data_IF_125267602204
#
_entry.id   IF_125267602204
#
_cell.length_a   1.000
_cell.length_b   1.000
_cell.length_c   1.000
_cell.angle_alpha   90.00
_cell.angle_beta   90.00
_cell.angle_gamma   90.00
#
_symmetry.space_group_name_H-M   'P 1'
#
loop_
_entity.id
_entity.type
_entity.pdbx_description
1 polymer ?
#
# COMPACT_ATOMS: atom_id res chain seq x y z
N UNK A 1 -2.82 -32.15 -50.92
CA UNK A 1 -1.13 -31.22 -49.88
C UNK A 1 -2.29 -30.42 -49.28
N UNK A 2 -2.62 -30.76 -47.61
CA UNK A 2 -2.95 -29.85 -47.22
C UNK A 2 -2.20 -29.08 -46.53
N UNK A 3 -1.62 -27.50 -46.48
CA UNK A 3 -0.80 -27.01 -45.47
C UNK A 3 -1.24 -26.97 -44.05
N UNK A 4 0.11 -27.52 -43.18
CA UNK A 4 0.05 -27.50 -42.28
C UNK A 4 -0.31 -26.41 -41.26
N UNK A 5 -0.44 -26.21 -40.13
CA UNK A 5 -0.98 -24.98 -39.75
C UNK A 5 0.64 -24.78 -38.71
N UNK A 6 1.13 -23.21 -38.95
CA UNK A 6 2.10 -22.85 -38.85
C UNK A 6 2.07 -23.14 -36.83
N UNK A 7 2.89 -23.84 -36.47
CA UNK A 7 2.84 -23.97 -35.17
C UNK A 7 3.50 -22.48 -34.79
N UNK A 8 2.44 -22.30 -33.68
CA UNK A 8 2.51 -20.62 -32.62
C UNK A 8 3.82 -20.92 -31.85
N UNK A 9 4.42 -19.82 -32.26
CA UNK A 9 6.07 -19.94 -31.67
C UNK A 9 5.53 -19.79 -30.07
N UNK A 10 6.01 -20.61 -29.11
CA UNK A 10 5.98 -20.57 -28.21
C UNK A 10 6.80 -18.80 -27.33
N UNK A 11 5.98 -18.07 -26.53
CA UNK A 11 6.92 -17.03 -26.72
C UNK A 11 7.90 -17.59 -25.18
N UNK A 12 9.12 -16.68 -26.06
CA UNK A 12 10.40 -16.56 -25.06
C UNK A 12 10.21 -17.04 -23.40
N UNK A 13 10.45 -18.41 -23.71
CA UNK A 13 10.38 -18.66 -21.61
C UNK A 13 11.70 -17.68 -20.90
N UNK A 14 11.97 -16.16 -21.08
CA UNK A 14 12.71 -15.69 -20.65
C UNK A 14 12.76 -15.86 -19.02
N UNK A 15 13.44 -16.49 -18.51
CA UNK A 15 13.53 -16.03 -16.96
C UNK A 15 14.41 -14.88 -16.86
N UNK A 16 13.96 -14.26 -16.12
CA UNK A 16 14.59 -12.84 -15.35
C UNK A 16 15.73 -12.91 -14.48
N UNK A 17 16.82 -11.71 -14.53
CA UNK A 17 17.03 -12.13 -13.46
C UNK A 17 17.13 -11.08 -12.18
N UNK A 18 16.85 -12.63 -11.25
CA UNK A 18 16.69 -11.89 -10.13
C UNK A 18 17.99 -12.30 -9.02
N UNK A 19 18.10 -10.99 -8.80
CA UNK A 19 19.38 -11.14 -7.26
C UNK A 19 18.33 -11.64 -5.98
N UNK A 20 19.04 -12.93 -5.26
CA UNK A 20 18.87 -13.62 -4.30
C UNK A 20 19.18 -12.47 -3.32
N UNK A 21 17.91 -13.14 -2.34
CA UNK A 21 17.36 -11.60 -0.87
C UNK A 21 18.55 -12.08 0.49
N UNK A 22 19.90 -11.86 -0.12
CA UNK A 22 20.46 -12.43 0.58
C UNK A 22 20.93 -11.42 2.09
N UNK A 23 21.13 -12.10 3.12
CA UNK A 23 21.37 -11.10 4.62
C UNK A 23 20.12 -9.82 4.27
N UNK A 24 20.63 -9.46 5.71
CA UNK A 24 19.51 -8.53 6.35
C UNK A 24 18.12 -7.62 5.24
N UNK A 25 17.00 -7.70 5.60
CA UNK A 25 16.47 -6.58 4.86
C UNK A 25 16.35 -5.67 6.42
N UNK A 26 16.64 -4.32 5.95
CA UNK A 26 15.93 -3.20 6.94
C UNK A 26 14.61 -2.16 6.60
N UNK A 27 13.71 -2.25 7.35
CA UNK A 27 12.32 -1.69 7.34
C UNK A 27 12.12 -0.42 7.88
N UNK A 28 11.96 0.88 7.26
CA UNK A 28 11.97 2.12 7.56
C UNK A 28 10.98 2.82 7.22
N UNK A 29 10.48 2.75 8.33
CA UNK A 29 8.73 3.11 9.02
C UNK A 29 8.28 4.77 9.50
N UNK A 30 8.74 5.24 8.87
CA UNK A 30 8.06 7.00 9.10
C UNK A 30 6.37 6.47 9.95
N UNK A 31 6.63 7.25 10.94
CA UNK A 31 5.34 7.03 11.51
C UNK A 31 4.63 5.41 12.59
N UNK A 32 5.48 5.60 13.69
CA UNK A 32 5.57 3.95 14.10
C UNK A 32 4.10 4.16 15.34
N UNK A 33 3.35 4.11 14.59
CA UNK A 33 1.52 4.24 15.56
C UNK A 33 1.27 2.71 15.34
N UNK A 34 0.06 2.97 15.44
CA UNK A 34 -0.96 1.37 15.48
C UNK A 34 -0.54 0.61 14.28
N UNK A 35 -0.49 1.10 13.12
CA UNK A 35 -0.49 -0.22 11.96
C UNK A 35 1.10 -0.40 11.87
N UNK A 36 1.81 -0.23 12.10
CA UNK A 36 3.56 -0.12 12.08
C UNK A 36 3.87 -0.65 13.53
N UNK A 37 3.03 -0.95 14.79
CA UNK A 37 3.44 -1.81 15.41
C UNK A 37 2.95 -3.01 15.83
N UNK A 38 1.64 -2.70 15.14
CA UNK A 38 0.93 -4.25 14.75
C UNK A 38 1.88 -4.98 13.98
N UNK A 39 2.00 -4.54 13.29
CA UNK A 39 3.01 -4.78 11.71
C UNK A 39 4.25 -6.01 12.35
N UNK A 40 5.23 -5.04 13.54
CA UNK A 40 6.34 -5.29 13.78
C UNK A 40 6.15 -6.28 14.80
N UNK A 41 4.99 -6.43 16.21
CA UNK A 41 5.00 -7.03 16.42
C UNK A 41 3.65 -8.22 16.00
N UNK A 42 3.66 -8.23 15.19
CA UNK A 42 2.92 -9.57 14.27
C UNK A 42 3.86 -10.53 13.61
N UNK A 43 5.20 -9.55 13.06
CA UNK A 43 6.16 -10.44 12.13
C UNK A 43 7.43 -11.17 13.71
N UNK A 44 7.55 -10.65 14.63
CA UNK A 44 7.69 -11.20 15.50
C UNK A 44 7.30 -12.16 16.40
N UNK A 45 6.26 -12.38 16.84
CA UNK A 45 5.40 -13.57 16.84
C UNK A 45 5.26 -14.60 16.15
N UNK A 46 5.08 -13.84 14.67
CA UNK A 46 5.25 -15.63 13.74
C UNK A 46 6.47 -15.97 13.82
N UNK A 47 7.69 -15.01 14.12
CA UNK A 47 9.42 -16.00 14.14
C UNK A 47 9.28 -16.60 15.44
N UNK A 48 8.65 -16.49 16.36
CA UNK A 48 8.54 -17.00 17.74
C UNK A 48 7.46 -18.43 17.58
N UNK A 49 6.90 -18.65 16.60
CA UNK A 49 5.90 -19.47 16.29
C UNK A 49 4.49 -19.85 16.98
N UNK A 50 4.29 -18.12 17.46
CA UNK A 50 3.11 -17.89 18.36
C UNK A 50 1.73 -17.28 17.56
N UNK A 51 2.14 -17.17 16.43
CA UNK A 51 0.98 -16.42 15.72
C UNK A 51 1.27 -16.82 14.46
N UNK A 52 -0.11 -17.34 13.45
CA UNK A 52 0.29 -17.19 11.75
C UNK A 52 -0.23 -15.96 11.07
N UNK A 53 0.75 -15.56 10.34
CA UNK A 53 0.65 -14.39 8.72
C UNK A 53 -0.59 -14.32 8.49
N UNK A 54 -1.83 -14.31 8.69
CA UNK A 54 -2.88 -14.10 8.36
C UNK A 54 -3.20 -13.17 7.40
N UNK A 55 -3.69 -13.18 6.16
CA UNK A 55 -4.37 -12.24 5.15
C UNK A 55 -3.05 -11.54 4.68
N UNK A 56 -1.60 -12.22 4.53
CA UNK A 56 -0.53 -12.22 3.92
C UNK A 56 -0.61 -13.19 2.57
N UNK A 57 -0.46 -12.56 1.72
CA UNK A 57 -0.32 -12.56 0.19
C UNK A 57 1.06 -13.78 0.10
N UNK A 58 2.47 -12.81 0.71
CA UNK A 58 3.34 -13.54 0.61
C UNK A 58 3.60 -14.52 1.34
N UNK A 59 3.30 -15.00 2.20
CA UNK A 59 3.43 -15.77 3.62
C UNK A 59 2.48 -17.26 3.24
N UNK A 60 0.86 -16.70 2.89
CA UNK A 60 0.31 -17.95 2.77
C UNK A 60 -0.53 -17.73 1.79
N UNK A 61 -0.57 -16.99 0.60
CA UNK A 61 -0.62 -17.41 -0.78
C UNK A 61 -0.51 -18.23 -1.62
N UNK A 62 -0.36 -18.97 -2.84
CA UNK A 62 -0.45 -19.79 -3.79
C UNK A 62 -0.92 -19.37 -5.20
N UNK A 63 0.07 -19.78 -5.92
CA UNK A 63 0.12 -19.67 -7.18
C UNK A 63 -0.47 -20.63 -8.47
N UNK A 64 -1.31 -20.97 -9.39
CA UNK A 64 -1.09 -21.72 -10.01
C UNK A 64 -0.02 -21.57 -11.41
N UNK A 65 0.20 -22.60 -11.66
CA UNK A 65 1.14 -23.25 -12.33
C UNK A 65 0.78 -23.84 -13.42
N UNK A 66 0.66 -23.54 -14.96
CA UNK A 66 0.06 -24.38 -15.85
C UNK A 66 -1.52 -24.47 -16.05
N UNK A 67 -1.89 -26.03 -16.45
CA UNK A 67 -3.52 -26.32 -16.35
C UNK A 67 -3.53 -26.66 -15.11
N UNK A 68 -5.21 -26.73 -14.30
CA UNK A 68 -5.83 -26.76 -13.71
C UNK A 68 -5.36 -28.37 -13.09
N UNK A 69 -5.55 -29.43 -14.09
CA UNK A 69 -5.14 -30.85 -13.68
C UNK A 69 -3.60 -30.70 -13.45
N UNK A 70 -2.77 -30.08 -13.67
CA UNK A 70 -1.40 -30.40 -13.40
C UNK A 70 -1.29 -30.40 -12.05
N UNK A 71 -1.63 -29.57 -10.92
CA UNK A 71 -2.26 -29.59 -9.38
C UNK A 71 -1.15 -28.89 -9.02
N UNK A 72 -0.03 -27.79 -9.94
CA UNK A 72 0.63 -27.30 -9.19
C UNK A 72 0.19 -25.42 -8.96
N UNK A 73 0.78 -25.66 -7.59
CA UNK A 73 0.12 -24.52 -6.76
C UNK A 73 1.10 -24.15 -5.90
N UNK A 74 2.52 -24.02 -5.52
CA UNK A 74 3.21 -23.49 -5.26
C UNK A 74 2.64 -21.83 -3.98
N UNK A 75 3.20 -22.54 -2.88
CA UNK A 75 3.03 -20.96 -2.11
C UNK A 75 3.92 -19.76 -2.97
N UNK A 76 3.37 -18.89 -2.82
CA UNK A 76 4.16 -17.50 -3.19
C UNK A 76 5.68 -17.01 -2.93
N UNK A 77 6.29 -17.32 -1.50
CA UNK A 77 7.02 -17.67 -0.56
C UNK A 77 8.12 -18.76 -1.02
N UNK A 78 7.91 -20.11 -1.94
CA UNK A 78 8.27 -21.19 -2.31
C UNK A 78 8.58 -21.09 -3.87
N UNK A 79 7.81 -19.98 -4.59
CA UNK A 79 8.17 -19.92 -6.21
C UNK A 79 9.03 -18.17 -6.88
N UNK A 80 9.01 -17.48 -5.51
CA UNK A 80 10.18 -16.36 -5.88
C UNK A 80 10.75 -16.21 -4.29
N UNK A 81 12.02 -15.63 -4.92
CA UNK A 81 13.14 -15.25 -3.80
C UNK A 81 12.69 -13.97 -2.88
N UNK A 82 11.98 -14.27 -1.75
CA UNK A 82 11.62 -13.32 -1.16
C UNK A 82 12.49 -13.55 -0.11
N UNK A 83 13.08 -12.39 0.84
CA UNK A 83 13.72 -12.12 2.24
C UNK A 83 12.92 -12.53 3.12
N UNK A 84 13.32 -13.70 4.29
CA UNK A 84 12.76 -14.37 5.49
C UNK A 84 12.55 -13.39 6.44
N UNK A 85 11.51 -13.76 7.20
CA UNK A 85 10.92 -13.21 8.49
C UNK A 85 12.31 -13.06 9.04
N UNK A 86 13.11 -13.51 9.52
CA UNK A 86 13.95 -13.60 10.68
C UNK A 86 15.25 -12.42 9.86
N UNK A 87 15.36 -12.36 8.65
CA UNK A 87 16.07 -11.51 8.00
C UNK A 87 15.72 -9.92 8.29
N UNK A 88 14.45 -9.30 8.72
CA UNK A 88 13.89 -8.27 8.66
C UNK A 88 14.72 -7.79 9.96
N UNK A 89 14.76 -6.28 9.89
CA UNK A 89 15.20 -5.35 10.94
C UNK A 89 14.40 -3.95 10.89
N UNK A 90 14.13 -3.34 11.66
CA UNK A 90 13.01 -2.27 11.95
C UNK A 90 13.82 -1.23 12.31
N UNK A 91 13.82 0.12 11.94
CA UNK A 91 13.49 1.30 12.68
C UNK A 91 12.40 2.38 12.30
N UNK A 92 12.13 3.36 12.79
CA UNK A 92 11.43 4.48 12.00
C UNK A 92 11.64 5.61 13.05
N UNK A 93 10.89 6.61 12.36
CA UNK A 93 10.52 8.16 13.24
C UNK A 93 9.02 8.17 13.40
N UNK A 94 9.24 8.70 14.11
CA UNK A 94 7.54 9.49 15.13
C UNK A 94 7.63 10.47 15.69
N UNK A 95 6.92 11.47 15.70
CA UNK A 95 6.92 12.93 16.62
C UNK A 95 6.64 12.13 17.94
N UNK A 96 6.57 11.34 18.64
CA UNK A 96 6.20 10.74 20.05
C UNK A 96 7.50 9.88 20.11
N UNK A 97 8.13 10.02 21.00
CA UNK A 97 9.66 9.00 21.66
C UNK A 97 9.05 7.55 22.54
N UNK A 98 7.70 7.27 22.56
CA UNK A 98 7.55 5.95 23.11
C UNK A 98 8.16 4.75 22.07
N UNK A 99 8.65 3.95 23.08
CA UNK A 99 9.19 2.37 21.81
C UNK A 99 8.33 1.75 21.73
N UNK A 100 8.72 0.73 20.35
CA UNK A 100 7.57 -0.21 19.72
C UNK A 100 6.60 -0.73 20.46
N UNK A 101 7.01 -0.85 21.95
CA UNK A 101 5.92 -1.51 22.64
C UNK A 101 4.64 -1.06 23.32
N UNK A 102 5.21 -0.05 24.22
CA UNK A 102 4.64 1.49 24.78
C UNK A 102 3.70 1.90 23.78
N UNK A 103 4.38 2.28 22.35
CA UNK A 103 3.38 2.63 21.56
C UNK A 103 2.18 1.49 21.01
N UNK A 104 2.32 0.07 20.76
CA UNK A 104 1.53 -1.10 20.38
C UNK A 104 0.49 -0.86 21.77
N UNK A 105 0.96 -0.70 22.96
CA UNK A 105 0.55 -1.16 24.20
C UNK A 105 -0.70 0.33 24.09
N UNK A 106 -0.76 1.31 23.67
CA UNK A 106 -0.80 2.95 23.81
C UNK A 106 -2.36 2.35 22.89
N UNK A 107 -1.63 2.25 21.49
CA UNK A 107 -2.85 1.64 20.26
C UNK A 107 -3.69 0.86 20.77
N UNK A 108 -3.61 -0.40 21.48
CA UNK A 108 -4.67 -1.41 22.07
C UNK A 108 -5.33 -2.19 21.03
N UNK A 109 -4.44 -2.36 20.29
CA UNK A 109 -4.61 -3.19 18.87
C UNK A 109 -4.68 -4.53 18.81
N UNK A 110 -3.53 -4.72 19.82
CA UNK A 110 -3.30 -6.04 20.02
C UNK A 110 -3.32 -6.95 21.35
N UNK A 111 -4.04 -7.76 21.69
CA UNK A 111 -3.70 -8.43 22.95
C UNK A 111 -2.73 -8.11 23.82
N UNK A 112 -2.89 -8.05 25.37
CA UNK A 112 -1.53 -7.85 25.73
C UNK A 112 -0.53 -8.97 26.10
N UNK A 113 -1.52 -10.01 26.07
CA UNK A 113 -0.92 -10.98 26.63
C UNK A 113 -0.17 -11.67 25.45
N UNK A 114 -0.68 -11.52 24.04
CA UNK A 114 0.47 -11.73 23.00
C UNK A 114 1.72 -10.52 23.11
N UNK A 115 1.36 -9.36 23.22
CA UNK A 115 2.61 -8.13 23.35
C UNK A 115 3.27 -8.19 24.39
N UNK A 116 3.02 -9.01 25.77
CA UNK A 116 3.82 -9.30 26.49
C UNK A 116 4.89 -9.93 26.13
N UNK A 117 4.93 -11.21 25.43
CA UNK A 117 5.42 -12.34 24.77
C UNK A 117 6.53 -11.89 24.18
N UNK A 118 6.16 -10.76 23.47
CA UNK A 118 7.02 -9.75 22.15
C UNK A 118 7.81 -8.46 22.76
N UNK A 119 7.48 -8.39 24.05
CA UNK A 119 7.94 -7.11 24.94
C UNK A 119 9.43 -7.19 25.02
N UNK A 120 10.18 -7.95 24.41
CA UNK A 120 11.46 -7.77 24.70
C UNK A 120 12.27 -7.46 23.70
N UNK A 121 11.68 -7.97 22.48
CA UNK A 121 12.32 -7.37 21.10
C UNK A 121 11.95 -5.81 20.84
N UNK A 122 10.63 -5.70 20.99
CA UNK A 122 9.74 -4.43 20.83
C UNK A 122 10.13 -3.33 21.59
N UNK A 123 10.71 -4.09 22.80
CA UNK A 123 11.23 -2.64 23.02
C UNK A 123 12.55 -1.80 23.03
N UNK A 124 13.22 -2.99 22.35
CA UNK A 124 14.89 -2.31 21.57
C UNK A 124 14.42 -1.10 20.75
N UNK A 125 13.33 -1.07 20.29
CA UNK A 125 13.20 -0.18 18.63
C UNK A 125 12.31 1.30 19.18
N UNK A 126 13.28 1.72 19.13
CA UNK A 126 12.54 3.10 19.53
C UNK A 126 12.80 4.08 18.54
N UNK A 127 11.63 4.92 18.19
CA UNK A 127 11.45 5.84 16.88
C UNK A 127 12.65 6.83 16.87
N UNK A 128 13.63 7.49 15.73
CA UNK A 128 13.80 8.53 15.90
C UNK A 128 13.63 9.93 15.94
N UNK A 129 13.99 11.52 16.10
CA UNK A 129 13.16 12.71 15.78
C UNK A 129 12.25 12.66 14.40
N UNK A 130 11.38 12.62 14.33
CA UNK A 130 10.80 12.58 13.06
C UNK A 130 10.58 14.33 12.29
N UNK A 131 11.06 14.24 11.09
CA UNK A 131 10.45 15.94 10.12
C UNK A 131 8.70 15.52 10.10
N UNK A 132 8.43 16.27 10.89
CA UNK A 132 6.97 17.14 11.76
C UNK A 132 6.93 17.79 11.37
N UNK A 133 5.37 18.53 10.97
CA UNK A 133 4.93 19.86 10.74
C UNK A 133 3.47 19.70 10.99
N UNK A 134 3.20 21.23 12.52
CA UNK A 134 1.53 20.53 12.22
C UNK A 134 0.65 21.33 11.31
N UNK A 135 1.32 22.06 10.17
CA UNK A 135 0.76 22.76 9.31
C UNK A 135 0.04 21.94 8.35
N UNK A 136 0.53 20.60 8.32
CA UNK A 136 0.16 19.12 7.34
C UNK A 136 -0.80 18.20 8.09
N UNK A 137 -0.48 18.37 9.93
CA UNK A 137 -0.95 16.82 10.14
C UNK A 137 -1.17 18.04 11.69
N UNK A 138 -2.60 18.84 11.54
CA UNK A 138 -2.95 19.57 12.50
C UNK A 138 -3.44 19.33 14.11
N UNK A 139 -3.86 18.14 14.10
CA UNK A 139 -4.70 17.56 15.42
C UNK A 139 -3.40 16.65 16.28
N UNK A 140 -2.41 16.85 15.87
CA UNK A 140 -1.18 15.76 16.22
C UNK A 140 -0.10 17.06 17.25
N UNK A 141 0.46 17.37 18.60
CA UNK A 141 1.81 17.80 19.12
C UNK A 141 2.46 16.74 19.02
N UNK A 142 3.69 16.90 18.33
CA UNK A 142 4.60 15.90 18.21
C UNK A 142 5.95 16.97 19.05
N UNK A 143 6.37 16.06 19.97
CA UNK A 143 7.75 16.33 20.42
C UNK A 143 9.09 16.15 20.08
N UNK A 144 8.75 14.75 19.55
CA UNK A 144 10.47 14.31 18.84
C UNK A 144 10.96 14.48 18.01
N UNK A 145 11.37 15.62 17.22
CA UNK A 145 10.87 16.11 15.83
C UNK A 145 12.34 16.70 15.68
N UNK A 146 13.14 16.62 14.21
CA UNK A 146 13.86 17.00 13.90
C UNK A 146 14.14 18.30 14.08
N UNK A 147 15.31 19.38 13.75
CA UNK A 147 15.24 20.90 13.59
C UNK A 147 16.37 21.13 12.69
N UNK A 148 15.76 21.67 11.90
CA UNK A 148 16.88 22.25 10.70
C UNK A 148 16.68 23.64 10.53
N UNK A 149 17.25 24.65 9.92
CA UNK A 149 17.25 26.31 8.98
C UNK A 149 16.52 26.03 7.79
N UNK A 150 16.31 24.72 7.26
CA UNK A 150 15.76 24.78 5.65
C UNK A 150 15.45 23.31 5.52
N UNK A 151 14.19 22.45 4.74
CA UNK A 151 13.71 21.75 4.38
C UNK A 151 14.01 20.40 4.17
N UNK A 152 15.68 21.27 3.29
CA UNK A 152 16.75 20.30 3.03
C UNK A 152 17.64 20.16 4.14
N UNK A 153 17.70 20.40 4.95
CA UNK A 153 18.53 20.32 6.12
C UNK A 153 17.74 18.91 6.68
N UNK A 154 16.15 19.09 6.72
CA UNK A 154 15.81 17.97 7.42
C UNK A 154 15.85 16.78 6.57
N UNK A 155 15.83 16.93 4.72
CA UNK A 155 16.38 15.83 4.00
C UNK A 155 17.58 15.22 4.10
N UNK A 156 18.63 15.94 4.26
CA UNK A 156 20.21 15.82 4.90
C UNK A 156 20.19 15.14 6.41
N UNK A 157 19.40 15.46 7.01
CA UNK A 157 19.74 14.66 8.33
C UNK A 157 18.63 13.19 8.17
N UNK A 158 17.57 13.24 7.45
CA UNK A 158 16.86 11.79 7.07
C UNK A 158 17.96 10.77 6.60
N UNK A 159 18.58 11.09 5.50
CA UNK A 159 19.87 10.73 4.62
C UNK A 159 20.50 9.98 5.54
N UNK A 160 21.37 10.79 6.47
CA UNK A 160 21.96 10.51 7.50
C UNK A 160 21.42 9.06 8.17
N UNK A 161 20.36 9.59 8.66
CA UNK A 161 19.86 8.79 9.63
C UNK A 161 19.48 7.34 9.03
N UNK A 162 19.21 7.15 7.72
CA UNK A 162 19.02 5.99 6.53
C UNK A 162 20.65 5.21 6.54
N UNK A 163 21.41 6.05 6.30
CA UNK A 163 23.02 5.70 5.94
C UNK A 163 23.53 5.08 7.69
N UNK A 164 23.26 5.15 8.82
CA UNK A 164 23.31 5.26 9.69
C UNK A 164 22.73 3.42 9.92
N UNK A 165 21.18 3.52 9.85
CA UNK A 165 20.60 2.41 9.97
C UNK A 165 21.46 0.96 9.83
N UNK A 166 21.61 1.61 8.27
CA UNK A 166 21.71 0.39 7.31
C UNK A 166 23.69 0.57 7.68
N UNK A 167 24.34 0.54 8.37
CA UNK A 167 25.57 0.47 8.55
C UNK A 167 25.09 -0.20 10.12
N UNK A 168 24.74 0.18 11.31
CA UNK A 168 24.83 -0.01 12.59
C UNK A 168 23.53 -1.34 12.68
N UNK A 169 22.39 -1.62 11.70
CA UNK A 169 21.85 -3.21 11.94
C UNK A 169 22.71 -4.03 10.72
N UNK A 170 23.46 -3.83 9.78
CA UNK A 170 24.11 -4.47 8.72
C UNK A 170 23.39 -4.54 7.80
N UNK A 171 22.16 -4.06 7.61
CA UNK A 171 21.43 -4.29 6.51
C UNK A 171 21.87 -4.06 5.22
N UNK A 172 21.72 -5.16 4.17
CA UNK A 172 22.35 -5.13 2.80
C UNK A 172 21.32 -4.26 1.83
N UNK A 173 20.12 -4.30 2.51
CA UNK A 173 18.84 -3.75 1.62
C UNK A 173 17.99 -2.81 2.60
N UNK A 174 17.42 -2.45 2.29
CA UNK A 174 16.57 -1.26 2.97
C UNK A 174 14.97 -0.84 2.03
N UNK A 175 14.12 -0.40 2.74
CA UNK A 175 13.23 -0.99 2.09
C UNK A 175 11.94 0.37 2.87
N UNK A 176 11.38 1.67 2.49
CA UNK A 176 10.82 2.62 3.03
C UNK A 176 9.01 2.29 3.15
N UNK A 177 8.49 2.66 3.92
CA UNK A 177 7.00 2.29 3.93
C UNK A 177 6.40 3.35 5.09
N UNK A 178 5.81 4.47 4.26
CA UNK A 178 5.19 5.16 5.11
C UNK A 178 3.50 4.88 6.04
N UNK A 179 3.87 4.61 7.44
CA UNK A 179 2.90 4.34 8.07
C UNK A 179 2.65 5.49 8.77
N UNK A 180 2.74 7.18 8.31
CA UNK A 180 2.66 7.86 9.18
C UNK A 180 1.11 8.21 9.30
N UNK A 181 1.20 9.29 9.44
CA UNK A 181 -1.19 10.25 9.46
C UNK A 181 -0.72 10.75 8.38
N UNK A 182 -1.95 10.67 7.96
CA UNK A 182 -2.49 11.78 6.68
C UNK A 182 -2.43 13.27 6.34
N UNK A 183 -1.74 13.48 5.84
CA UNK A 183 -1.19 15.04 5.15
C UNK A 183 -2.64 15.62 5.19
N UNK A 184 -2.64 17.16 5.46
CA UNK A 184 -3.86 17.75 4.56
C UNK A 184 -3.85 17.92 2.87
N UNK A 185 -4.75 17.89 2.07
CA UNK A 185 -4.57 18.25 0.75
C UNK A 185 -3.61 18.81 0.47
N UNK A 186 -3.02 18.04 -0.82
CA UNK A 186 -2.20 19.35 -1.86
C UNK A 186 -2.49 18.96 -3.33
N UNK A 187 -2.34 19.65 -4.00
CA UNK A 187 -1.98 20.00 -5.41
C UNK A 187 -0.83 19.55 -5.94
N UNK A 188 -0.22 18.63 -7.14
CA UNK A 188 0.95 19.26 -7.23
C UNK A 188 1.44 20.81 -7.85
N UNK A 189 2.17 21.52 -7.93
CA UNK A 189 3.63 22.49 -8.32
C UNK A 189 4.30 22.81 -8.78
N UNK A 190 4.30 23.75 -9.52
CA UNK A 190 5.65 23.85 -10.01
C UNK A 190 7.38 23.47 -9.38
N UNK A 191 7.28 23.46 -8.08
CA UNK A 191 7.86 22.76 -7.19
C UNK A 191 8.34 21.37 -7.44
N UNK A 192 7.28 20.62 -7.75
CA UNK A 192 7.35 19.04 -7.62
C UNK A 192 7.49 18.60 -9.56
N UNK A 193 7.81 19.69 -10.09
CA UNK A 193 8.17 18.89 -11.44
C UNK A 193 9.58 17.82 -11.88
N UNK A 194 10.49 19.02 -11.12
CA UNK A 194 12.07 18.46 -11.18
C UNK A 194 12.77 17.97 -10.57
N UNK A 195 13.84 17.25 -9.95
CA UNK A 195 14.84 17.39 -9.22
C UNK A 195 15.38 19.45 -8.53
N UNK A 196 15.83 19.66 -9.37
CA UNK A 196 16.15 21.32 -9.53
C UNK A 196 14.91 21.92 -8.54
N UNK A 197 13.97 22.03 -9.26
CA UNK A 197 12.42 22.32 -8.68
C UNK A 197 12.35 22.50 -7.24
N UNK A 198 12.47 21.09 -7.39
CA UNK A 198 12.28 20.29 -5.56
C UNK A 198 13.38 20.91 -4.87
N UNK A 199 14.47 20.90 -4.61
CA UNK A 199 15.68 21.09 -3.67
C UNK A 199 15.40 22.79 -3.81
N UNK A 200 15.61 23.65 -4.68
CA UNK A 200 15.23 25.12 -4.53
C UNK A 200 14.03 24.93 -3.61
N UNK A 201 12.95 24.58 -3.93
CA UNK A 201 11.44 25.16 -2.80
C UNK A 201 12.26 24.29 -1.29
N UNK A 202 12.59 23.40 -1.36
CA UNK A 202 13.15 22.85 0.39
C UNK A 202 14.42 23.68 0.84
N UNK A 203 14.92 24.17 0.01
CA UNK A 203 16.29 25.24 0.69
C UNK A 203 15.28 26.58 0.59
N UNK A 204 14.06 26.99 0.31
CA UNK A 204 13.09 28.14 0.35
C UNK A 204 12.08 28.00 1.54
N UNK A 205 12.29 26.82 1.98
CA UNK A 205 11.02 26.71 3.46
C UNK A 205 9.29 26.29 2.36
N UNK A 206 9.74 26.28 0.98
CA UNK A 206 8.30 26.00 0.69
C UNK A 206 7.13 25.69 1.24
N UNK A 207 6.16 25.93 1.55
CA UNK A 207 4.85 25.08 1.73
C UNK A 207 4.22 23.84 1.26
N UNK A 208 4.29 24.20 -0.21
CA UNK A 208 3.92 23.26 -1.15
C UNK A 208 4.91 21.53 -0.55
N UNK A 209 5.81 21.88 -0.08
CA UNK A 209 7.14 20.59 0.20
C UNK A 209 6.44 19.87 1.64
N UNK A 210 5.76 18.92 1.53
CA UNK A 210 5.10 17.88 2.99
C UNK A 210 6.18 17.34 3.37
N UNK A 211 6.00 17.04 4.63
CA UNK A 211 7.03 16.11 5.53
C UNK A 211 7.20 14.74 4.73
N UNK A 212 6.21 14.08 4.42
CA UNK A 212 6.11 12.95 3.70
C UNK A 212 7.05 13.00 2.21
N UNK A 213 7.07 14.22 1.52
CA UNK A 213 7.72 14.42 -0.01
C UNK A 213 9.16 14.53 0.57
N UNK A 214 9.84 14.45 2.09
CA UNK A 214 11.16 14.92 2.53
C UNK A 214 11.57 13.91 3.03
N UNK A 215 10.83 12.63 3.05
CA UNK A 215 11.05 11.48 3.63
C UNK A 215 11.30 10.05 2.10
N UNK A 216 10.02 10.97 1.06
CA UNK A 216 9.80 10.18 -0.37
C UNK A 216 11.79 10.52 -0.92
N UNK A 217 12.06 11.57 -1.00
CA UNK A 217 13.32 12.09 -0.94
C UNK A 217 14.76 11.81 -1.28
N UNK A 218 14.54 11.60 0.47
CA UNK A 218 15.53 10.83 1.18
C UNK A 218 16.03 9.83 0.47
N UNK A 219 14.52 8.86 0.92
CA UNK A 219 14.82 7.70 0.45
C UNK A 219 15.06 7.40 -0.87
N UNK A 220 15.11 7.98 -1.40
CA UNK A 220 15.03 7.99 -3.42
C UNK A 220 16.14 7.84 -3.55
N UNK A 221 16.72 9.03 -3.18
CA UNK A 221 18.48 9.40 -3.34
C UNK A 221 18.90 8.68 -2.65
N UNK A 222 18.78 7.99 -1.71
CA UNK A 222 19.90 6.69 -0.98
C UNK A 222 19.33 5.59 -1.85
N UNK A 223 18.82 5.40 -3.13
CA UNK A 223 18.40 4.07 -3.83
C UNK A 223 17.52 3.46 -2.79
N UNK A 224 16.62 3.46 -2.14
CA UNK A 224 15.77 3.02 -1.11
C UNK A 224 14.16 2.73 -2.04
N UNK A 225 13.59 2.13 -2.26
CA UNK A 225 12.41 2.06 -2.85
C UNK A 225 11.20 2.13 -1.29
N UNK A 226 10.34 2.83 -2.10
CA UNK A 226 9.29 3.70 -1.17
C UNK A 226 7.82 3.41 -1.22
N UNK A 227 7.08 2.74 -0.53
CA UNK A 227 5.41 2.60 -0.37
C UNK A 227 5.01 3.60 0.48
N UNK A 228 3.72 4.19 -0.25
CA UNK A 228 3.19 5.50 0.57
C UNK A 228 2.07 4.45 0.90
N UNK A 229 1.83 4.49 2.43
CA UNK A 229 0.80 3.77 2.91
C UNK A 229 -0.80 4.38 2.87
N UNK A 230 -0.45 6.59 3.18
CA UNK A 230 -1.39 7.20 3.32
C UNK A 230 -1.71 7.77 1.86
N UNK A 231 -3.21 8.50 2.28
CA UNK A 231 -3.47 9.12 0.62
C UNK A 231 -2.76 10.28 0.38
N UNK A 232 -1.40 10.85 1.02
CA UNK A 232 -1.07 11.83 0.72
C UNK A 232 -0.25 12.06 -0.32
N UNK A 233 -0.03 13.03 -1.06
CA UNK A 233 0.57 13.37 -2.77
C UNK A 233 2.31 12.51 -2.13
N UNK A 234 2.89 12.41 -1.65
CA UNK A 234 4.09 12.34 -1.45
C UNK A 234 4.92 11.73 -2.64
N UNK A 235 4.51 10.32 -3.28
CA UNK A 235 5.15 9.93 -4.31
C UNK A 235 4.67 10.23 -5.33
N UNK A 236 3.77 10.55 -5.69
CA UNK A 236 2.46 10.90 -7.39
C UNK A 236 2.94 12.02 -7.70
N UNK A 237 4.35 12.48 -7.83
CA UNK A 237 4.74 13.88 -8.44
C UNK A 237 5.78 13.33 -9.23
N UNK A 238 5.88 14.04 -10.47
CA UNK A 238 7.14 14.10 -11.27
C UNK A 238 8.85 13.69 -10.89
N UNK A 239 8.68 14.34 -9.87
CA UNK A 239 10.32 14.73 -9.29
C UNK A 239 10.54 13.22 -8.53
N UNK A 240 9.57 12.70 -7.56
CA UNK A 240 9.59 11.51 -7.29
C UNK A 240 9.64 10.22 -8.47
N UNK A 241 8.64 10.39 -9.69
CA UNK A 241 8.99 9.62 -10.76
C UNK A 241 10.25 9.74 -11.42
N UNK A 242 10.96 10.77 -11.43
CA UNK A 242 12.45 10.75 -11.90
C UNK A 242 13.25 10.36 -10.79
N UNK A 243 13.49 10.79 -9.78
CA UNK A 243 14.26 10.24 -9.01
C UNK A 243 13.89 8.63 -8.70
N UNK A 244 12.71 8.17 -8.62
CA UNK A 244 12.72 6.65 -8.51
C UNK A 244 13.70 6.21 -9.90
N UNK A 245 13.09 6.34 -11.11
CA UNK A 245 13.67 5.57 -12.22
C UNK A 245 15.34 6.03 -12.14
N UNK A 246 15.89 6.90 -12.49
CA UNK A 246 17.06 7.62 -11.97
C UNK A 246 18.01 6.62 -10.97
N UNK A 247 17.23 6.46 -9.47
CA UNK A 247 18.05 5.70 -8.82
C UNK A 247 17.89 4.30 -8.38
N UNK A 248 17.24 3.80 -9.44
CA UNK A 248 16.46 2.44 -9.45
C UNK A 248 15.47 2.25 -8.17
N UNK A 249 15.41 2.95 -7.29
CA UNK A 249 14.04 2.61 -6.28
C UNK A 249 12.99 2.84 -6.72
N UNK A 250 11.87 1.78 -6.71
CA UNK A 250 10.47 1.55 -6.81
C UNK A 250 9.84 1.87 -6.54
N UNK A 251 8.83 2.16 -6.97
CA UNK A 251 7.79 3.06 -5.58
C UNK A 251 6.07 2.59 -5.99
N UNK A 252 5.79 2.74 -5.05
CA UNK A 252 3.86 2.19 -4.91
C UNK A 252 3.20 2.76 -3.89
N UNK A 253 2.39 2.93 -4.14
CA UNK A 253 1.00 3.99 -3.46
C UNK A 253 0.02 4.08 -4.63
N UNK A 254 -1.12 4.58 -3.78
CA UNK A 254 -1.36 4.69 -2.09
C UNK A 254 -2.63 4.47 -1.52
N UNK A 255 -2.03 5.11 0.20
CA UNK A 255 -3.52 4.46 1.01
C UNK A 255 -4.29 2.74 1.03
N UNK A 256 -3.40 2.16 2.11
CA UNK A 256 -3.84 0.75 1.98
C UNK A 256 -5.19 0.39 1.72
N UNK A 257 -5.54 -0.57 0.80
CA UNK A 257 -6.84 -0.88 0.78
C UNK A 257 -7.38 -1.70 1.64
N UNK A 258 -7.73 -1.30 3.08
CA UNK A 258 -8.72 -2.11 4.10
C UNK A 258 -10.11 -1.38 4.44
N UNK A 259 -10.83 -2.13 4.66
CA UNK A 259 -12.23 -1.87 5.30
C UNK A 259 -13.00 -1.90 4.21
N UNK A 260 -13.84 -0.69 4.15
CA UNK A 260 -15.15 -0.34 3.64
C UNK A 260 -14.39 -0.54 1.73
N UNK A 261 -13.55 0.34 1.60
CA UNK A 261 -12.74 0.31 -0.12
C UNK A 261 -12.25 -1.16 -0.52
N UNK A 262 -12.26 -1.62 0.40
CA UNK A 262 -11.74 -3.24 0.20
C UNK A 262 -13.21 -4.09 -0.66
N UNK A 263 -14.07 -3.67 0.71
CA UNK A 263 -15.92 -4.53 0.13
C UNK A 263 -16.31 -3.33 -1.22
N UNK A 264 -15.98 -2.18 -1.13
CA UNK A 264 -16.41 -1.93 -2.71
C UNK A 264 -15.84 -2.52 -4.13
N UNK A 265 -14.41 -2.42 -3.92
CA UNK A 265 -13.41 -3.22 -4.92
C UNK A 265 -13.94 -4.93 -4.82
N UNK A 266 -14.39 -5.38 -4.64
CA UNK A 266 -15.08 -7.21 -3.92
C UNK A 266 -16.40 -6.89 -4.94
N UNK A 267 -17.07 -5.89 -4.25
CA UNK A 267 -18.59 -5.70 -4.79
C UNK A 267 -19.06 -5.40 -5.68
N UNK A 268 -18.35 -3.89 -6.33
CA UNK A 268 -19.08 -3.06 -7.07
C UNK A 268 -18.23 -4.29 -8.62
N UNK A 269 -17.56 -5.22 -8.56
CA UNK A 269 -16.91 -5.79 -10.07
C UNK A 269 -18.56 -6.70 -10.31
N UNK A 270 -18.83 -7.51 -9.07
CA UNK A 270 -19.53 -8.42 -9.01
C UNK A 270 -20.95 -7.88 -9.90
N UNK A 271 -21.23 -6.86 -9.44
CA UNK A 271 -22.60 -5.91 -10.12
C UNK A 271 -22.69 -6.11 -11.80
N UNK A 272 -21.24 -5.22 -11.51
CA UNK A 272 -20.83 -5.01 -13.36
C UNK A 272 -20.75 -6.44 -14.12
N UNK A 273 -19.99 -7.27 -13.24
CA UNK A 273 -19.91 -8.70 -14.39
C UNK A 273 -21.57 -9.06 -14.74
N UNK A 274 -22.83 -8.65 -13.96
CA UNK A 274 -23.72 -9.34 -13.92
C UNK A 274 -24.59 -8.16 -15.06
N UNK A 275 -24.16 -7.23 -14.72
CA UNK A 275 -25.04 -5.88 -15.24
C UNK A 275 -25.98 -5.65 -14.54
N UNK A 276 -26.01 -5.37 -13.15
CA UNK A 276 -27.04 -5.02 -12.48
C UNK A 276 -26.30 -3.47 -11.94
N UNK A 277 -27.51 -2.83 -12.44
CA UNK A 277 -27.68 -1.35 -12.41
C UNK A 277 -27.53 -0.69 -11.04
N UNK A 278 -26.98 0.48 -10.68
CA UNK A 278 -26.78 1.18 -9.75
C UNK A 278 -27.33 2.12 -9.11
N UNK A 279 -28.81 2.62 -8.73
CA UNK A 279 -29.01 4.00 -8.24
C UNK A 279 -28.21 4.96 -7.31
N UNK A 280 -27.68 4.17 -6.48
CA UNK A 280 -27.17 4.56 -5.18
C UNK A 280 -25.91 3.85 -4.08
N UNK A 281 -24.76 4.14 -3.65
CA UNK A 281 -23.98 3.40 -2.76
C UNK A 281 -23.34 4.74 -1.72
N UNK A 282 -24.35 4.70 -0.70
CA UNK A 282 -24.26 5.35 0.51
C UNK A 282 -23.43 4.52 1.78
N UNK A 283 -22.41 5.49 1.70
CA UNK A 283 -21.28 4.79 2.77
C UNK A 283 -20.85 5.48 3.99
N UNK A 284 -20.96 4.89 4.94
CA UNK A 284 -20.65 5.67 6.43
C UNK A 284 -20.09 4.78 7.00
N UNK A 285 -18.69 5.27 8.12
CA UNK A 285 -17.72 4.80 8.97
C UNK A 285 -17.58 5.16 10.35
N UNK A 286 -17.43 4.73 11.28
CA UNK A 286 -16.92 5.60 12.82
C UNK A 286 -15.68 4.53 12.96
N UNK A 287 -14.62 5.51 13.67
CA UNK A 287 -13.69 4.77 14.08
C UNK A 287 -13.37 6.29 15.14
N UNK A 288 -12.18 5.32 16.58
CA UNK A 288 -12.35 6.51 17.34
C UNK A 288 -10.16 6.13 17.74
N UNK A 289 -9.80 5.82 17.12
CA UNK A 289 -8.24 5.62 17.03
C UNK A 289 -7.65 7.07 16.16
N UNK A 290 -6.06 7.21 16.35
CA UNK A 290 -5.41 8.11 16.32
C UNK A 290 -5.92 8.49 14.63
N UNK A 291 -6.07 7.63 13.63
CA UNK A 291 -6.27 7.87 12.46
C UNK A 291 -8.09 8.69 12.45
N UNK A 292 -8.89 8.10 12.75
CA UNK A 292 -10.03 8.98 12.86
C UNK A 292 -9.98 10.60 14.08
N UNK A 293 -8.71 10.49 15.02
CA UNK A 293 -8.86 12.06 14.83
C UNK A 293 -8.13 12.79 14.49
N UNK A 294 -7.28 12.41 13.23
CA UNK A 294 -6.73 12.88 12.08
C UNK A 294 -7.66 13.78 10.79
N UNK A 295 -8.51 12.61 10.48
CA UNK A 295 -9.53 12.54 9.64
C UNK A 295 -10.57 13.28 9.92
N UNK A 296 -10.85 13.85 11.55
CA UNK A 296 -11.93 14.98 11.90
C UNK A 296 -11.20 16.10 11.55
N UNK A 297 -10.10 16.86 10.83
CA UNK A 297 -9.65 17.71 10.10
C UNK A 297 -10.39 17.82 8.88
N UNK A 298 -11.13 18.45 7.82
CA UNK A 298 -11.79 18.81 6.85
C UNK A 298 -10.26 18.40 5.84
N UNK A 299 -9.41 19.19 6.35
CA UNK A 299 -8.47 18.98 4.83
C UNK A 299 -7.70 17.99 4.86
N UNK A 300 -7.30 17.00 6.27
CA UNK A 300 -7.09 16.00 6.14
C UNK A 300 -8.11 14.74 5.44
N UNK A 301 -9.60 15.19 6.20
CA UNK A 301 -10.87 14.37 5.38
C UNK A 301 -10.54 13.93 3.70
N UNK A 302 -10.55 15.72 3.26
CA UNK A 302 -10.86 16.07 1.58
C UNK A 302 -9.70 15.28 0.79
N UNK A 303 -8.21 14.55 1.55
CA UNK A 303 -7.60 13.71 0.91
C UNK A 303 -7.89 12.24 0.41
N UNK A 304 -8.77 11.78 1.85
CA UNK A 304 -9.80 10.96 1.81
C UNK A 304 -10.67 10.17 1.54
N UNK A 305 -11.60 11.85 1.11
CA UNK A 305 -12.90 11.78 0.32
C UNK A 305 -12.45 11.08 -1.35
N UNK A 306 -11.27 11.98 -1.87
CA UNK A 306 -11.21 11.59 -3.46
C UNK A 306 -10.62 10.97 -3.71
N UNK A 307 -10.13 10.16 -2.84
CA UNK A 307 -9.72 8.69 -2.82
C UNK A 307 -10.52 7.35 -2.83
N UNK A 308 -11.82 7.97 -2.55
CA UNK A 308 -12.59 6.50 -2.23
C UNK A 308 -13.89 7.17 -3.26
N UNK A 309 -14.35 8.06 -3.69
CA UNK A 309 -15.39 8.94 -4.94
C UNK A 309 -14.76 7.79 -6.47
N UNK A 310 -13.59 8.29 -6.58
CA UNK A 310 -13.28 7.51 -8.05
C UNK A 310 -13.08 6.04 -8.33
N UNK A 311 -13.14 5.33 -6.92
CA UNK A 311 -13.28 3.62 -7.01
C UNK A 311 -14.30 3.34 -7.53
N UNK A 312 -15.68 3.48 -7.56
CA UNK A 312 -16.73 3.07 -8.50
C UNK A 312 -17.09 3.68 -9.92
N UNK A 313 -16.57 4.76 -10.08
CA UNK A 313 -16.45 4.99 -11.01
C UNK A 313 -15.55 4.39 -12.34
N UNK A 314 -13.91 4.10 -11.60
CA UNK A 314 -13.92 3.50 -12.53
C UNK A 314 -13.84 2.05 -13.10
N UNK A 315 -14.61 1.44 -11.83
CA UNK A 315 -14.87 0.14 -11.69
C UNK A 315 -15.85 -0.11 -12.86
N UNK A 316 -17.30 0.59 -12.59
CA UNK A 316 -18.78 0.51 -13.26
C UNK A 316 -18.38 1.38 -14.81
N UNK A 317 -17.84 2.19 -15.01
CA UNK A 317 -17.29 2.80 -15.89
C UNK A 317 -19.00 3.75 -16.68
N UNK A 318 -19.45 4.11 -15.57
CA UNK A 318 -20.43 5.19 -15.97
C UNK A 318 -20.90 5.39 -17.78
N UNK A 319 -19.69 6.05 -18.40
CA UNK A 319 -19.67 6.59 -19.65
C UNK A 319 -19.94 5.42 -20.84
N UNK A 320 -19.67 3.98 -20.35
CA UNK A 320 -20.00 2.78 -21.08
C UNK A 320 -20.97 1.91 -21.06
N UNK A 321 -21.97 2.50 -19.34
CA UNK A 321 -23.02 1.89 -19.07
C UNK A 321 -23.74 3.02 -18.68
N UNK A 322 -24.37 4.22 -19.45
CA UNK A 322 -24.64 4.82 -19.12
C UNK A 322 -26.40 4.78 -18.36
N UNK A 323 -26.99 3.90 -19.11
CA UNK A 323 -28.28 3.14 -18.42
C UNK A 323 -28.06 2.57 -17.26
N UNK A 324 -27.42 2.09 -17.15
CA UNK A 324 -26.69 1.18 -15.70
C UNK A 324 -26.20 2.11 -14.44
N UNK A 325 -25.24 3.05 -14.78
CA UNK A 325 -25.20 4.00 -13.76
C UNK A 325 -24.53 5.05 -13.57
N UNK A 326 -25.10 5.47 -14.90
CA UNK A 326 -24.83 7.24 -15.20
C UNK A 326 -25.67 8.42 -14.74
N UNK A 327 -26.20 7.64 -13.82
CA UNK A 327 -27.01 8.86 -12.78
C UNK A 327 -27.54 8.31 -11.50
N UNK A 328 -26.08 7.21 -11.23
CA UNK A 328 -25.54 6.51 -9.55
C UNK A 328 -25.44 7.91 -8.55
N UNK A 329 -25.57 7.90 -7.70
CA UNK A 329 -25.57 8.85 -6.52
C UNK A 329 -24.47 8.47 -5.41
N UNK A 330 -23.05 8.82 -5.36
CA UNK A 330 -22.17 8.01 -4.71
C UNK A 330 -21.67 9.15 -2.97
N UNK A 331 -22.43 8.42 -2.04
CA UNK A 331 -22.31 9.40 -0.85
C UNK A 331 -21.21 8.42 0.22
N UNK A 332 -20.27 9.08 0.55
CA UNK A 332 -19.16 8.83 1.53
C UNK A 332 -19.58 9.86 2.77
N UNK A 333 -18.78 9.40 3.88
CA UNK A 333 -18.98 9.87 4.93
C UNK A 333 -18.34 9.24 6.39
N UNK A 334 -17.21 10.13 6.94
CA UNK A 334 -16.38 9.51 8.11
C UNK A 334 -16.87 10.32 9.66
N UNK A 335 -17.26 9.44 10.32
CA UNK A 335 -17.34 10.33 11.73
C UNK A 335 -16.64 9.84 12.93
N UNK A 336 -15.42 10.78 13.71
CA UNK A 336 -14.49 10.43 14.79
C UNK A 336 -15.98 9.86 15.71
N UNK A 337 -15.42 8.78 16.47
CA UNK A 337 -16.16 8.38 17.50
C UNK A 337 -15.34 7.33 18.62
N UNK A 338 -14.71 8.69 19.32
CA UNK A 338 -13.57 7.70 20.58
C UNK A 338 -14.06 6.25 20.94
N UNK A 339 -15.24 6.09 21.81
CA UNK A 339 -14.97 4.88 21.87
C UNK A 339 -15.03 3.49 21.29
N UNK A 340 -15.12 3.61 19.76
CA UNK A 340 -14.33 2.54 19.33
C UNK A 340 -13.18 1.75 18.97
N UNK A 341 -12.18 2.91 19.49
CA UNK A 341 -10.75 2.64 19.28
C UNK A 341 -10.18 2.17 17.87
N UNK A 342 -9.70 1.40 17.25
CA UNK A 342 -9.00 0.83 16.00
C UNK A 342 -10.31 -0.11 15.67
N UNK A 343 -11.18 -0.49 16.37
CA UNK A 343 -12.57 -1.43 15.71
C UNK A 343 -13.97 -0.26 15.17
N UNK A 344 -12.98 -0.19 14.06
CA UNK A 344 -13.86 0.33 12.49
C UNK A 344 -15.49 0.13 12.11
N UNK A 345 -15.95 0.73 12.19
CA UNK A 345 -17.12 -0.06 11.45
C UNK A 345 -17.84 0.89 10.15
N UNK A 346 -17.88 -0.12 9.37
CA UNK A 346 -18.24 0.46 7.91
C UNK A 346 -19.88 -0.01 7.37
N UNK A 347 -20.84 0.97 7.18
CA UNK A 347 -21.81 0.66 6.81
C UNK A 347 -22.16 1.14 5.51
N UNK A 348 -22.84 0.02 4.68
CA UNK A 348 -23.01 0.64 3.09
C UNK A 348 -24.45 0.31 3.11
N UNK A 349 -25.07 1.43 2.32
CA UNK A 349 -26.61 0.73 1.73
C UNK A 349 -26.44 1.20 0.05
N UNK A 350 -26.83 0.09 -0.35
CA UNK A 350 -26.43 0.27 -1.96
C UNK A 350 -27.93 -0.31 -2.47
N UNK A 351 -28.31 0.15 -3.51
CA UNK A 351 -29.51 0.67 -4.02
C UNK A 351 -29.12 -0.06 -5.47
N UNK A 352 -29.32 -1.18 -5.91
CA UNK A 352 -29.42 -1.75 -7.63
C UNK A 352 -30.40 -1.81 -8.19
N UNK A 353 -30.64 -2.01 -9.16
CA UNK A 353 -31.55 -2.76 -10.02
C UNK A 353 -31.53 -3.65 -10.71
N UNK A 354 -32.69 -4.62 -11.26
CA UNK A 354 -32.01 -5.97 -12.17
C UNK A 354 -33.07 -5.78 -13.16
N UNK A 355 -33.85 -6.79 -13.53
CA UNK A 355 -33.92 -7.28 -14.65
C UNK A 355 -35.80 -6.19 -14.68
N UNK A 356 -36.10 -5.79 -15.80
CA UNK A 356 -37.43 -4.75 -16.45
C UNK A 356 -36.87 -3.81 -15.01
N UNK A 357 -35.51 -3.65 -14.67
CA UNK A 357 -35.71 -1.95 -13.63
C UNK A 357 -36.28 -2.47 -12.33
N UNK A 358 -36.36 -3.45 -12.05
CA UNK A 358 -36.48 -3.91 -10.34
C UNK A 358 -36.07 -3.47 -9.72
N UNK A 359 -35.96 -2.53 -8.53
CA UNK A 359 -35.00 -2.11 -7.86
C UNK A 359 -35.23 -3.23 -6.52
N UNK A 360 -34.35 -3.15 -6.01
CA UNK A 360 -33.27 -4.20 -4.75
C UNK A 360 -32.14 -3.52 -3.93
N UNK A 361 -31.90 -4.10 -2.87
CA UNK A 361 -31.12 -3.37 -1.78
C UNK A 361 -30.34 -4.33 -1.55
N UNK A 362 -28.66 -3.95 -1.44
CA UNK A 362 -27.67 -4.81 -0.39
C UNK A 362 -27.71 -3.95 0.82
N UNK A 363 -27.55 -4.65 2.01
CA UNK A 363 -26.70 -3.56 3.07
C UNK A 363 -25.45 -4.38 3.40
N UNK A 364 -24.11 -3.85 3.60
CA UNK A 364 -23.29 -4.60 4.39
C UNK A 364 -22.73 -3.68 5.81
N UNK A 365 -22.56 -3.97 6.71
CA UNK A 365 -22.29 -3.68 8.04
C UNK A 365 -20.84 -4.82 8.28
N UNK A 366 -19.92 -3.99 8.01
CA UNK A 366 -18.62 -4.72 8.46
C UNK A 366 -17.96 -3.76 9.36
N UNK A 367 -17.63 -4.76 10.44
CA UNK A 367 -16.98 -4.21 11.87
C UNK A 367 -16.06 -5.22 11.30
N UNK A 368 -14.62 -4.18 11.58
CA UNK A 368 -13.11 -4.64 11.40
C UNK A 368 -12.26 -3.97 12.23
N UNK A 369 -10.88 -4.22 12.31
CA UNK A 369 -9.41 -3.70 13.07
C UNK A 369 -8.98 -3.16 12.19
N UNK A 370 -8.75 -1.71 11.23
CA UNK A 370 -7.95 -1.34 10.54
C UNK A 370 -6.71 -1.96 10.40
N UNK A 371 -5.76 -1.75 11.42
CA UNK A 371 -4.44 -2.37 11.64
C UNK A 371 -4.30 -3.63 11.84
N UNK A 372 -4.81 -4.49 11.95
CA UNK A 372 -5.21 -5.82 11.82
C UNK A 372 -5.37 -6.43 10.17
N UNK A 373 -6.06 -5.80 9.66
CA UNK A 373 -6.32 -5.51 7.81
C UNK A 373 -4.80 -4.88 7.10
N UNK A 374 -4.49 -3.98 8.21
CA UNK A 374 -3.27 -3.34 7.05
C UNK A 374 -1.85 -3.70 7.29
N UNK A 375 -1.43 -4.79 8.95
CA UNK A 375 -0.07 -4.88 9.07
C UNK A 375 0.50 -6.22 7.90
N UNK A 376 -0.49 -6.95 7.61
CA UNK A 376 -0.39 -8.11 6.35
C UNK A 376 0.13 -7.65 5.28
N UNK A 377 -0.52 -6.53 4.71
CA UNK A 377 -0.87 -5.35 3.87
C UNK A 377 0.99 -4.63 3.56
N UNK A 378 1.53 -3.98 5.03
CA UNK A 378 2.47 -3.89 5.04
C UNK A 378 3.52 -4.93 4.90
N UNK A 379 3.58 -5.91 5.63
CA UNK A 379 4.31 -6.92 5.31
C UNK A 379 4.83 -7.57 3.42
N UNK A 380 3.39 -7.35 3.00
CA UNK A 380 3.70 -8.18 1.60
C UNK A 380 4.04 -7.05 0.75
N UNK A 381 4.13 -5.81 1.31
CA UNK A 381 4.45 -4.42 -0.04
C UNK A 381 6.33 -4.76 0.39
N UNK A 382 6.45 -4.86 2.08
CA UNK A 382 7.97 -4.55 2.07
C UNK A 382 8.69 -5.73 1.18
N UNK A 383 8.38 -7.11 1.30
CA UNK A 383 8.89 -8.13 0.50
C UNK A 383 8.84 -8.06 -1.12
N UNK A 384 7.64 -7.34 -1.83
CA UNK A 384 7.38 -7.52 -2.94
C UNK A 384 8.08 -6.14 -3.13
N UNK A 385 8.46 -4.79 -2.89
CA UNK A 385 9.49 -4.10 -2.92
C UNK A 385 10.74 -4.46 -3.60
N UNK A 386 11.07 -5.21 -2.20
CA UNK A 386 12.49 -5.83 -2.36
C UNK A 386 13.03 -6.45 -2.92
N UNK A 387 11.74 -7.49 -3.42
CA UNK A 387 12.18 -8.59 -4.62
C UNK A 387 11.88 -7.05 -5.97
N UNK A 388 11.12 -6.17 -6.08
CA UNK A 388 10.81 -5.04 -7.52
C UNK A 388 12.67 -5.03 -7.65
N UNK A 389 13.19 -4.29 -6.53
CA UNK A 389 14.53 -3.68 -6.53
C UNK A 389 15.51 -4.50 -6.70
N UNK A 390 14.95 -5.61 -6.63
CA UNK A 390 16.13 -6.83 -6.83
C UNK A 390 15.76 -7.43 -8.24
N UNK A 391 15.29 -6.97 -8.93
CA UNK A 391 14.14 -7.75 -10.28
C UNK A 391 15.16 -6.42 -11.79
N UNK A 392 15.75 -6.85 -12.29
CA UNK A 392 16.06 -5.86 -13.58
C UNK A 392 14.95 -4.90 -14.61
N UNK A 393 13.78 -6.23 -14.08
CA UNK A 393 12.39 -5.36 -15.56
C UNK A 393 11.98 -4.23 -14.77
N UNK A 394 11.95 -4.50 -13.20
CA UNK A 394 11.55 -4.04 -12.45
C UNK A 394 12.12 -2.39 -11.98
N UNK A 395 13.05 -2.78 -11.22
CA UNK A 395 14.02 -1.88 -10.15
C UNK A 395 13.64 -0.27 -10.77
N UNK A 396 14.06 -0.12 -12.10
CA UNK A 396 14.23 0.82 -13.19
C UNK A 396 12.61 1.64 -13.79
N UNK A 397 12.37 0.92 -13.62
CA UNK A 397 10.25 1.67 -14.01
C UNK A 397 9.79 2.54 -13.41
N UNK A 398 10.23 2.66 -12.06
CA UNK A 398 9.62 3.84 -10.90
C UNK A 398 8.48 2.82 -10.89
N UNK A 399 6.99 3.31 -11.01
CA UNK A 399 5.54 2.89 -10.38
C UNK A 399 6.13 1.65 -10.88
N UNK A 400 5.30 0.46 -9.52
CA UNK A 400 5.42 -1.11 -9.15
C UNK A 400 3.92 -0.59 -9.69
N UNK A 401 3.38 -0.61 -10.94
CA UNK A 401 1.46 -0.90 -10.74
C UNK A 401 0.96 -2.41 -10.51
N UNK A 402 1.44 -3.44 -10.49
CA UNK A 402 1.24 -4.80 -10.04
C UNK A 402 1.12 -4.78 -8.50
N UNK A 403 1.35 -4.15 -7.84
CA UNK A 403 1.37 -3.65 -6.49
C UNK A 403 -0.19 -2.94 -6.14
N UNK A 404 -0.89 -2.87 -7.07
CA UNK A 404 -2.33 -2.08 -6.74
C UNK A 404 -2.95 -3.06 -5.84
N UNK A 405 -2.95 -3.90 -5.91
CA UNK A 405 -3.68 -4.84 -5.05
C UNK A 405 -4.28 -4.42 -3.74
N UNK A 406 -2.52 -3.70 -3.36
CA UNK A 406 -2.89 -3.24 -1.97
C UNK A 406 -3.40 -1.61 -1.73
N UNK A 407 -3.77 -0.73 -2.53
CA UNK A 407 -3.75 0.33 -2.27
C UNK A 407 -5.69 0.81 -3.01
N UNK A 408 -5.88 1.68 -2.00
CA UNK A 408 -7.46 2.29 -2.31
C UNK A 408 -6.88 3.18 -3.90
N UNK A 409 -6.31 4.05 -3.77
CA UNK A 409 -5.66 4.88 -4.81
C UNK A 409 -4.66 4.62 -5.84
N UNK A 410 -3.77 3.17 -6.32
CA UNK A 410 -3.30 2.99 -7.13
C UNK A 410 -2.55 3.56 -8.10
N UNK A 411 -1.27 4.05 -7.82
CA UNK A 411 -0.76 5.13 -8.85
C UNK A 411 -0.33 4.00 -10.31
N UNK A 412 -0.43 5.27 -11.36
CA UNK A 412 -0.20 4.71 -12.11
C UNK A 412 0.68 5.52 -13.11
N UNK A 413 1.07 5.07 -14.56
CA UNK A 413 2.09 5.96 -15.32
C UNK A 413 1.23 6.90 -16.02
N UNK A 414 1.80 7.94 -16.19
CA UNK A 414 1.41 9.02 -16.56
C UNK A 414 -0.11 8.95 -18.32
N UNK A 415 -0.58 9.28 -18.14
CA UNK A 415 -1.87 9.06 -19.17
C UNK A 415 -2.84 7.99 -18.74
N UNK A 416 -2.63 6.83 -18.05
CA UNK A 416 -2.91 5.51 -17.64
C UNK A 416 -4.31 6.04 -16.62
N UNK A 417 -5.53 5.23 -16.69
CA UNK A 417 -6.13 4.99 -15.52
C UNK A 417 -6.23 4.09 -14.66
N UNK A 418 -6.27 4.35 -13.04
CA UNK A 418 -6.10 3.56 -12.14
C UNK A 418 -7.46 2.18 -12.32
N UNK A 419 -7.01 1.15 -12.73
CA UNK A 419 -7.89 -0.44 -12.36
C UNK A 419 -7.58 -0.49 -10.67
N UNK A 420 -9.36 -0.68 -10.46
CA UNK A 420 -9.69 -1.20 -9.20
C UNK A 420 -10.63 -1.92 -8.78
N UNK A 421 -10.13 -3.02 -9.95
CA UNK A 421 -11.54 -4.23 -9.91
C UNK A 421 -10.05 -5.23 -9.12
N UNK A 422 -10.55 -5.31 -7.60
CA UNK A 422 -9.78 -6.65 -7.21
C UNK A 422 -9.43 -7.47 -7.76
N UNK A 423 -10.08 -8.36 -8.56
CA UNK A 423 -9.70 -9.69 -8.95
C UNK A 423 -8.95 -9.48 -10.56
N UNK A 424 -8.91 -8.44 -11.26
CA UNK A 424 -7.86 -8.16 -12.38
C UNK A 424 -6.95 -7.56 -11.52
N UNK A 425 -6.73 -7.13 -10.39
CA UNK A 425 -5.39 -6.71 -9.63
C UNK A 425 -4.61 -7.66 -9.47
N UNK A 426 -5.38 -9.16 -8.47
CA UNK A 426 -5.08 -10.03 -7.99
C UNK A 426 -4.17 -11.25 -9.28
N UNK A 427 -4.96 -10.92 -10.41
CA UNK A 427 -4.41 -11.68 -11.66
C UNK A 427 -3.32 -11.07 -12.12
N UNK A 428 -3.41 -9.95 -12.01
CA UNK A 428 -2.02 -8.46 -12.32
C UNK A 428 -0.94 -9.34 -11.53
N UNK A 429 -1.27 -9.28 -9.98
CA UNK A 429 -0.37 -9.38 -9.62
C UNK A 429 0.83 -10.75 -9.81
N UNK A 430 -0.49 -12.22 -9.67
CA UNK A 430 0.09 -13.62 -10.07
C UNK A 430 0.92 -13.66 -11.38
N UNK A 431 0.42 -12.87 -12.25
CA UNK A 431 0.85 -12.79 -13.39
C UNK A 431 2.09 -12.22 -13.44
N UNK A 432 2.26 -11.06 -12.74
CA UNK A 432 3.81 -10.95 -13.13
C UNK A 432 4.80 -11.53 -12.45
N UNK A 433 4.78 -12.33 -10.76
CA UNK A 433 5.08 -13.13 -10.52
C UNK A 433 5.62 -14.80 -11.65
N UNK A 434 4.50 -14.51 -11.94
CA UNK A 434 5.03 -15.82 -13.30
C UNK A 434 5.79 -15.40 -14.52
N UNK A 435 5.50 -14.46 -15.03
CA UNK A 435 6.47 -13.49 -15.89
C UNK A 435 7.42 -13.53 -15.91
N UNK A 436 8.28 -12.78 -14.29
CA UNK A 436 9.35 -12.75 -14.07
C UNK A 436 10.32 -14.50 -13.30
N UNK A 437 9.19 -15.54 -13.45
CA UNK A 437 10.09 -16.84 -13.49
C UNK A 437 9.78 -17.58 -14.85
N UNK A 438 9.63 -16.74 -16.24
CA UNK A 438 9.10 -17.41 -16.91
C UNK A 438 8.49 -18.70 -17.37
N UNK A 439 7.40 -18.39 -16.66
CA UNK A 439 6.16 -19.42 -16.42
C UNK A 439 4.88 -18.70 -17.23
N UNK A 440 4.25 -19.49 -18.04
CA UNK A 440 3.12 -19.10 -18.53
C UNK A 440 2.21 -18.48 -18.33
N UNK A 441 1.59 -17.36 -18.20
CA UNK A 441 0.62 -16.39 -17.90
C UNK A 441 -0.76 -17.25 -17.54
N UNK A 442 -1.66 -17.00 -16.86
CA UNK A 442 -2.61 -17.63 -16.64
C UNK A 442 -4.26 -16.44 -17.41
N UNK A 443 -4.76 -17.23 -18.26
CA UNK A 443 -5.70 -16.16 -19.80
C UNK A 443 -6.65 -16.82 -18.86
N UNK A 444 -7.62 -17.82 -18.13
CA UNK A 444 -8.36 -18.80 -18.06
C UNK A 444 -9.23 -19.26 -19.08
N UNK A 445 -8.81 -19.16 -20.07
CA UNK A 445 -9.53 -19.54 -21.18
C UNK A 445 -10.23 -21.05 -21.64
N UNK A 446 -9.49 -21.89 -21.31
CA UNK A 446 -9.48 -23.60 -20.71
C UNK A 446 -10.19 -24.29 -22.03
N UNK A 447 -10.38 -23.84 -22.97
CA UNK A 447 -10.53 -24.51 -24.33
C UNK A 447 -9.65 -25.68 -24.29
N UNK A 448 -8.12 -25.96 -23.32
CA UNK A 448 -7.19 -27.02 -23.72
C UNK A 448 -7.80 -28.07 -22.79
N UNK A 449 -9.05 -28.41 -22.47
CA UNK A 449 -9.24 -29.92 -21.49
C UNK A 449 -9.81 -30.01 -22.29
N UNK A 450 -10.83 -29.79 -23.41
CA UNK A 450 -11.90 -30.13 -24.03
C UNK A 450 -11.34 -30.99 -25.65
N UNK A 451 -10.06 -30.96 -25.43
CA UNK A 451 -9.55 -31.67 -26.83
C UNK A 451 -9.05 -33.14 -26.80
#
# INVERSE_FOLDING_TARGET
>A
MAKRPKTAQKPSSKTFEIQPAKGKLGVLIPGMGAVATTFVAGVESVRKGLASPFGSMTQMGTIRLGKRTDGRSPKVKEFVPLAGLDDLVFTGWDPFDDDMYTAARKAGVLERELLDQVKPFLSLIKPRPAVFDRNYVKKLDGRHVKKGKTKMDLAEQLRADIQDFKKSSGASRLITIWCGSTEIFLKPTAAHQSVKAFEKAMHANDDAIAPSMIYAYASLMEGVPFANGAPNLTVDLPVMHELSRKNEAPICGKDFKTGQTLMKTILAPGFKARLLGLNGWFSTNILGNRDGEVLDDPGSFKTKEESKLSVLEHILQPDLYPDLYGKMSHVVRINYYPPRGDNKEGWDNIDIFGWLGYPMQIKVDFLCRDSILAAPIVLDLVLFLDLAKRTSELNSIGIQEWLSFYFKSPMTAPGLYPEHDLFIQLMKLKNTLRHLKGEELITHLGLEYYD
#
